data_IF_248182861810
#
_entry.id   IF_248182861810
#
_cell.length_a   1.000
_cell.length_b   1.000
_cell.length_c   1.000
_cell.angle_alpha   90.00
_cell.angle_beta   90.00
_cell.angle_gamma   90.00
#
_symmetry.space_group_name_H-M   'P 1'
#
loop_
_entity.id
_entity.type
_entity.pdbx_description
1 polymer ?
#
# COMPACT_ATOMS: atom_id res chain seq x y z
N UNK A 1 69.76 2.55 13.14
CA UNK A 1 68.21 2.91 13.97
C UNK A 1 67.47 2.50 12.41
N UNK A 2 66.44 1.29 12.06
CA UNK A 2 66.10 0.94 11.71
C UNK A 2 64.42 1.45 11.61
N UNK A 3 64.31 1.59 10.48
CA UNK A 3 62.65 2.27 10.21
C UNK A 3 61.34 1.48 9.90
N UNK A 4 60.48 0.38 10.67
CA UNK A 4 59.88 -0.68 10.08
C UNK A 4 58.70 -0.04 9.56
N UNK A 5 58.30 0.08 8.48
CA UNK A 5 56.97 0.43 7.47
C UNK A 5 56.07 -0.46 7.81
N UNK A 6 55.05 -0.02 8.74
CA UNK A 6 54.03 -0.96 8.79
C UNK A 6 52.85 -0.60 7.67
N UNK A 7 52.84 -1.53 6.65
CA UNK A 7 52.07 -1.32 5.98
C UNK A 7 50.03 -2.11 6.46
N UNK A 8 49.67 -0.60 6.44
CA UNK A 8 48.45 -1.29 6.93
C UNK A 8 47.30 -1.91 5.37
N UNK A 9 47.15 -3.07 5.31
CA UNK A 9 46.46 -3.27 4.66
C UNK A 9 44.66 -3.62 5.05
N UNK A 10 44.37 -2.48 4.11
CA UNK A 10 42.46 -2.96 4.45
C UNK A 10 42.08 -3.08 3.46
N UNK A 11 41.47 -4.96 4.24
CA UNK A 11 40.61 -5.29 3.66
C UNK A 11 39.23 -5.10 3.48
N UNK A 12 38.89 -4.28 2.35
CA UNK A 12 37.16 -4.11 1.89
C UNK A 12 36.68 -5.58 2.14
N UNK A 13 35.56 -6.32 2.84
CA UNK A 13 34.98 -6.83 2.73
C UNK A 13 33.52 -6.39 1.90
N UNK A 14 33.42 -6.83 0.65
CA UNK A 14 32.69 -6.61 -0.03
C UNK A 14 31.48 -7.54 -0.05
N UNK A 15 30.38 -6.84 0.78
CA UNK A 15 29.36 -8.14 1.61
C UNK A 15 28.47 -8.36 0.41
N UNK A 16 28.62 -9.24 -0.49
CA UNK A 16 27.32 -9.35 -1.36
C UNK A 16 26.39 -9.88 -0.92
N UNK A 17 25.23 -9.63 -0.66
CA UNK A 17 24.36 -9.61 -0.29
C UNK A 17 23.46 -10.15 -1.20
N UNK A 18 23.25 -12.06 -0.93
CA UNK A 18 22.75 -12.35 -2.16
C UNK A 18 21.06 -12.02 -2.32
N UNK A 19 20.36 -10.95 -2.91
CA UNK A 19 19.21 -10.62 -2.81
C UNK A 19 18.57 -11.87 -3.34
N UNK A 20 17.74 -12.10 -2.18
CA UNK A 20 16.87 -13.26 -2.46
C UNK A 20 15.35 -13.67 -3.83
N UNK A 21 16.01 -13.51 -4.84
CA UNK A 21 14.98 -12.73 -6.14
C UNK A 21 13.07 -13.73 -5.72
N UNK A 22 12.43 -12.77 -5.60
CA UNK A 22 11.13 -13.20 -5.72
C UNK A 22 10.56 -13.48 -6.51
N UNK A 23 9.79 -14.73 -6.42
CA UNK A 23 9.82 -15.27 -7.79
C UNK A 23 7.84 -15.13 -7.85
N UNK A 24 7.52 -14.55 -8.90
CA UNK A 24 6.15 -14.63 -9.21
C UNK A 24 5.77 -16.17 -9.40
N UNK A 25 4.33 -16.74 -9.06
CA UNK A 25 4.12 -17.91 -8.91
C UNK A 25 4.00 -18.63 -10.72
N UNK A 26 3.66 -19.40 -11.09
CA UNK A 26 4.23 -19.92 -12.65
C UNK A 26 3.15 -19.81 -13.35
N UNK A 27 1.59 -20.04 -12.54
CA UNK A 27 0.20 -19.16 -12.85
C UNK A 27 0.15 -18.20 -13.35
N UNK A 28 1.24 -17.16 -13.11
CA UNK A 28 1.10 -15.84 -14.02
C UNK A 28 2.15 -15.48 -14.62
N UNK A 29 1.89 -14.51 -15.65
CA UNK A 29 3.14 -14.64 -16.74
C UNK A 29 2.94 -12.83 -16.95
N UNK A 30 4.10 -12.67 -17.34
CA UNK A 30 4.67 -10.93 -17.88
C UNK A 30 3.48 -10.90 -18.78
N UNK A 31 3.19 -9.91 -18.39
CA UNK A 31 2.35 -9.16 -19.99
C UNK A 31 2.95 -7.53 -20.99
N UNK A 32 2.71 -7.63 -21.42
CA UNK A 32 3.16 -6.02 -22.03
C UNK A 32 1.76 -5.24 -21.33
N UNK A 33 2.67 -3.58 -21.01
CA UNK A 33 1.59 -2.84 -20.03
C UNK A 33 0.84 -2.35 -21.18
N UNK A 34 -0.75 -2.13 -20.98
CA UNK A 34 -1.43 -1.21 -21.75
C UNK A 34 -1.05 0.11 -21.92
N UNK A 35 -0.85 0.75 -23.04
CA UNK A 35 -1.45 2.59 -22.94
C UNK A 35 -2.99 2.46 -22.19
N UNK A 36 -3.09 3.58 -21.34
CA UNK A 36 -3.98 3.96 -20.46
C UNK A 36 -5.34 4.12 -21.80
N UNK A 37 -6.39 4.02 -21.05
CA UNK A 37 -7.58 4.01 -22.14
C UNK A 37 -7.58 3.35 -23.52
N UNK A 38 -6.68 2.61 -23.94
CA UNK A 38 -6.93 1.90 -25.04
C UNK A 38 -7.39 0.30 -24.56
N UNK A 39 -8.10 -0.45 -26.09
CA UNK A 39 -9.15 -1.07 -26.46
C UNK A 39 -8.34 -2.54 -25.17
N UNK A 40 -7.17 -2.24 -24.72
CA UNK A 40 -6.51 -3.79 -23.82
C UNK A 40 -6.79 -3.32 -22.55
N UNK A 41 -6.72 -1.88 -22.30
CA UNK A 41 -6.60 -1.47 -20.61
C UNK A 41 -7.80 -1.45 -20.37
N UNK A 42 -8.79 -1.06 -21.60
CA UNK A 42 -10.45 -1.44 -21.41
C UNK A 42 -11.13 -2.83 -20.99
N UNK A 43 -10.13 -4.02 -21.95
CA UNK A 43 -10.03 -5.33 -20.93
C UNK A 43 -9.80 -5.50 -19.61
N UNK A 44 -8.75 -5.09 -19.24
CA UNK A 44 -8.28 -5.23 -17.68
C UNK A 44 -9.30 -4.97 -16.82
N UNK A 45 -10.02 -3.29 -17.28
CA UNK A 45 -10.63 -2.32 -16.09
C UNK A 45 -11.95 -2.61 -16.53
N UNK A 46 -13.21 -3.90 -17.59
CA UNK A 46 -13.90 -4.36 -17.41
C UNK A 46 -14.07 -5.69 -16.16
N UNK A 47 -12.39 -6.56 -15.77
CA UNK A 47 -12.51 -8.23 -15.64
C UNK A 47 -13.00 -8.06 -14.38
N UNK A 48 -14.05 -9.06 -13.85
CA UNK A 48 -14.12 -9.34 -12.43
C UNK A 48 -13.19 -9.78 -11.56
N UNK A 49 -12.30 -9.98 -12.32
CA UNK A 49 -11.25 -10.63 -11.20
C UNK A 49 -10.10 -9.65 -10.59
N UNK A 50 -10.45 -9.96 -9.52
CA UNK A 50 -9.05 -8.76 -8.33
C UNK A 50 -8.32 -9.96 -7.51
N UNK A 51 -7.35 -9.46 -7.79
CA UNK A 51 -5.72 -10.18 -7.02
C UNK A 51 -5.32 -9.27 -6.07
N UNK A 52 -5.16 -10.07 -4.85
CA UNK A 52 -4.52 -9.42 -3.65
C UNK A 52 -3.33 -10.12 -3.60
N UNK A 53 -1.94 -9.55 -3.35
CA UNK A 53 -0.50 -9.69 -2.58
C UNK A 53 -0.34 -9.67 -1.36
N UNK A 54 0.41 -10.13 -1.05
CA UNK A 54 1.22 -10.37 0.35
C UNK A 54 2.73 -11.14 0.91
N UNK A 55 3.34 -10.54 1.37
CA UNK A 55 4.45 -11.02 1.84
C UNK A 55 4.37 -12.14 2.91
N UNK A 56 4.13 -13.43 2.60
CA UNK A 56 4.26 -14.49 3.87
C UNK A 56 5.33 -15.13 3.81
N UNK A 57 6.19 -14.73 5.01
CA UNK A 57 7.41 -15.35 5.25
C UNK A 57 8.42 -15.35 3.96
N UNK A 58 8.76 -14.09 3.61
CA UNK A 58 9.45 -14.29 2.31
C UNK A 58 9.06 -14.69 1.06
N UNK A 59 8.05 -14.80 0.80
CA UNK A 59 6.87 -15.67 -0.15
C UNK A 59 6.44 -14.50 -0.91
N UNK A 60 6.12 -14.17 -2.14
CA UNK A 60 4.82 -13.80 -2.62
C UNK A 60 3.76 -14.86 -2.62
N UNK A 61 2.67 -14.51 -2.12
CA UNK A 61 1.31 -15.06 -2.11
C UNK A 61 0.14 -14.53 -3.06
N UNK A 62 -0.04 -14.62 -3.54
CA UNK A 62 -1.38 -14.19 -4.58
C UNK A 62 -2.42 -14.89 -4.75
N UNK A 63 -3.97 -14.06 -4.56
CA UNK A 63 -5.30 -14.32 -3.63
C UNK A 63 -6.00 -13.87 -5.27
N UNK A 64 -6.99 -14.42 -6.37
CA UNK A 64 -8.16 -13.40 -6.60
C UNK A 64 -9.04 -13.35 -5.53
N UNK A 65 -9.39 -12.16 -4.86
CA UNK A 65 -10.78 -11.59 -3.97
C UNK A 65 -12.05 -11.40 -4.19
N UNK A 66 -12.77 -11.21 -3.58
CA UNK A 66 -14.06 -10.02 -3.97
C UNK A 66 -13.29 -8.80 -3.00
N UNK A 67 -13.57 -7.46 -4.00
CA UNK A 67 -12.80 -6.63 -3.20
C UNK A 67 -14.05 -6.14 -2.02
N UNK A 68 -13.33 -5.61 -0.86
CA UNK A 68 -13.42 -5.43 0.43
C UNK A 68 -13.83 -4.17 0.50
N UNK A 69 -14.89 -3.26 1.19
CA UNK A 69 -14.74 -2.00 1.19
C UNK A 69 -14.68 -1.50 2.67
N UNK A 70 -13.48 -1.03 2.95
CA UNK A 70 -13.58 -0.60 4.24
C UNK A 70 -12.12 -1.22 5.22
N UNK A 71 -11.59 -1.25 6.51
CA UNK A 71 -10.93 -1.31 7.37
C UNK A 71 -11.15 -1.59 8.82
N UNK A 72 -10.39 -2.72 9.22
CA UNK A 72 -10.60 -2.72 10.76
C UNK A 72 -9.53 -2.98 11.68
N UNK A 73 -9.48 -2.48 12.65
CA UNK A 73 -8.27 -2.39 13.45
C UNK A 73 -8.76 -2.49 15.02
N UNK A 74 -8.05 -3.69 15.57
CA UNK A 74 -8.17 -4.01 16.72
C UNK A 74 -7.68 -3.25 17.62
N UNK A 75 -8.08 -2.35 18.59
CA UNK A 75 -7.34 -1.91 19.80
C UNK A 75 -8.14 -2.08 21.20
N UNK A 76 -7.64 -1.15 22.52
CA UNK A 76 -7.72 -1.90 23.68
C UNK A 76 -9.04 -1.74 24.31
N UNK A 77 -9.40 -2.25 24.30
CA UNK A 77 -11.17 -2.30 24.83
C UNK A 77 -11.91 -2.00 23.29
N UNK A 78 -11.59 -2.61 22.31
CA UNK A 78 -12.71 -2.49 21.33
C UNK A 78 -11.88 -2.59 19.51
N UNK A 79 -13.26 -2.23 18.79
CA UNK A 79 -12.33 -2.49 17.20
C UNK A 79 -12.50 -0.93 16.61
N UNK A 80 -11.91 -0.36 15.59
CA UNK A 80 -11.92 0.86 14.91
C UNK A 80 -12.02 0.53 13.58
N UNK A 81 -13.12 0.70 12.96
CA UNK A 81 -14.01 0.09 11.84
C UNK A 81 -14.41 1.76 11.05
N UNK A 82 -13.22 1.41 10.07
CA UNK A 82 -13.25 2.28 8.72
C UNK A 82 -14.24 2.19 7.85
N UNK A 83 -15.22 2.43 7.37
CA UNK A 83 -16.33 2.75 6.02
C UNK A 83 -15.66 3.65 4.53
N UNK A 84 -15.60 2.56 3.73
CA UNK A 84 -15.83 3.62 2.14
C UNK A 84 -16.60 3.08 1.83
N UNK A 85 -17.85 3.88 1.28
CA UNK A 85 -18.86 4.29 0.62
C UNK A 85 -18.39 4.82 -0.82
N UNK A 86 -17.18 5.09 -0.92
CA UNK A 86 -16.77 5.95 -2.33
C UNK A 86 -18.01 7.17 -2.46
N UNK A 87 -18.59 7.55 -3.80
CA UNK A 87 -19.51 8.80 -3.63
C UNK A 87 -20.43 8.82 -2.36
N UNK A 88 -20.90 7.42 -1.77
CA UNK A 88 -21.55 8.07 -0.58
C UNK A 88 -21.30 7.84 0.34
N UNK A 89 -19.55 8.28 0.48
CA UNK A 89 -19.31 8.90 1.56
C UNK A 89 -18.76 7.34 2.49
N UNK A 90 -18.17 7.71 3.73
CA UNK A 90 -17.85 6.64 4.67
C UNK A 90 -17.67 7.46 6.15
N UNK A 91 -17.09 6.52 6.74
CA UNK A 91 -16.87 6.92 8.10
C UNK A 91 -15.77 6.25 9.22
N UNK A 92 -15.00 6.52 9.74
CA UNK A 92 -14.33 5.90 11.00
C UNK A 92 -14.90 5.53 12.48
N UNK A 93 -15.41 4.29 12.78
CA UNK A 93 -16.13 4.61 14.04
C UNK A 93 -15.06 3.71 14.99
N UNK A 94 -15.51 4.19 16.47
CA UNK A 94 -14.92 3.17 17.90
C UNK A 94 -16.23 2.01 17.69
N UNK A 95 -15.97 1.13 18.15
CA UNK A 95 -16.94 0.11 18.35
C UNK A 95 -16.18 -0.99 19.96
N UNK A 96 -16.82 -0.22 20.98
CA UNK A 96 -16.30 -0.89 22.10
C UNK A 96 -16.67 -2.52 22.79
N UNK A 97 -16.17 -2.80 23.34
CA UNK A 97 -16.26 -4.63 23.29
C UNK A 97 -17.34 -4.85 24.40
N UNK A 98 -18.20 -3.56 24.64
CA UNK A 98 -19.06 -3.35 25.60
C UNK A 98 -19.93 -3.16 24.89
N UNK A 99 -21.10 -4.15 24.46
CA UNK A 99 -22.18 -4.17 23.72
C UNK A 99 -23.19 -3.30 23.75
N UNK A 100 -22.98 -3.00 25.04
CA UNK A 100 -24.10 -2.03 25.92
C UNK A 100 -23.86 -0.48 25.14
N UNK A 101 -22.56 -0.75 24.65
CA UNK A 101 -22.47 1.11 24.16
C UNK A 101 -22.47 1.38 22.69
N UNK A 102 -22.92 2.14 22.14
CA UNK A 102 -23.17 2.39 20.39
C UNK A 102 -21.93 2.78 20.24
N UNK A 103 -21.67 2.53 18.82
CA UNK A 103 -20.45 3.13 18.04
C UNK A 103 -20.25 4.43 18.51
N UNK A 104 -19.27 4.84 18.61
CA UNK A 104 -18.49 6.42 18.72
C UNK A 104 -18.58 6.81 17.47
N UNK A 105 -18.53 7.92 16.12
CA UNK A 105 -18.35 8.50 15.29
C UNK A 105 -17.04 8.98 15.71
N UNK A 106 -15.95 9.04 15.01
CA UNK A 106 -14.68 9.95 15.52
C UNK A 106 -14.77 10.67 13.96
N UNK A 107 -14.72 10.30 12.87
CA UNK A 107 -14.63 11.31 11.34
C UNK A 107 -15.52 10.50 10.38
N UNK A 108 -15.81 11.29 9.49
CA UNK A 108 -16.77 11.37 8.67
C UNK A 108 -15.57 11.66 7.00
N UNK A 109 -15.62 10.71 6.53
CA UNK A 109 -14.61 10.35 5.13
C UNK A 109 -13.95 8.36 4.60
N UNK A 110 -14.06 8.68 3.69
CA UNK A 110 -13.61 7.42 3.01
C UNK A 110 -12.36 7.07 3.71
N UNK A 111 -12.66 5.57 4.57
CA UNK A 111 -11.67 5.12 4.92
C UNK A 111 -11.23 3.98 4.33
N UNK A 112 -10.16 4.23 3.89
CA UNK A 112 -9.62 3.46 3.01
C UNK A 112 -8.60 2.25 3.66
N UNK A 113 -7.81 2.38 4.82
CA UNK A 113 -7.13 1.80 5.79
C UNK A 113 -6.81 2.58 7.29
N UNK A 114 -6.73 1.56 8.27
CA UNK A 114 -6.50 1.72 9.53
C UNK A 114 -5.42 0.65 10.09
N UNK A 115 -4.05 1.55 10.57
CA UNK A 115 -3.58 0.90 10.65
C UNK A 115 -2.55 1.26 11.92
N UNK A 116 -1.27 0.17 12.66
CA UNK A 116 -0.02 1.01 13.36
C UNK A 116 1.00 0.78 13.10
N UNK A 117 2.04 1.94 13.25
CA UNK A 117 2.58 1.96 12.49
C UNK A 117 3.98 2.65 13.41
N UNK A 118 4.81 2.09 14.03
CA UNK A 118 5.49 2.89 15.12
C UNK A 118 4.96 3.12 16.43
N UNK A 119 4.24 1.97 17.22
CA UNK A 119 3.31 2.63 18.10
C UNK A 119 1.99 3.64 17.81
N UNK A 120 2.03 4.17 17.14
CA UNK A 120 0.89 5.09 16.64
C UNK A 120 -0.24 4.26 15.79
N UNK A 121 -1.64 4.87 15.84
CA UNK A 121 -2.51 4.74 14.97
C UNK A 121 -2.76 5.25 13.88
N UNK A 122 -2.67 4.91 12.65
CA UNK A 122 -2.74 6.26 11.60
C UNK A 122 -3.96 5.14 10.63
N UNK A 123 -4.69 6.32 10.32
CA UNK A 123 -5.75 6.09 8.91
C UNK A 123 -5.54 7.13 7.74
N UNK A 124 -6.08 6.36 6.69
CA UNK A 124 -6.30 6.84 5.42
C UNK A 124 -7.65 6.93 4.92
N UNK A 125 -7.54 8.46 3.97
CA UNK A 125 -8.77 8.63 3.20
C UNK A 125 -8.48 8.59 2.02
N UNK A 126 -9.54 7.79 0.67
CA UNK A 126 -9.18 8.10 -0.69
C UNK A 126 -10.43 7.88 -0.66
N UNK A 127 -10.42 9.19 -2.05
CA UNK A 127 -11.53 9.21 -3.42
C UNK A 127 -11.04 9.27 -4.32
N UNK A 128 -11.71 8.54 -5.30
CA UNK A 128 -11.49 9.15 -6.78
C UNK A 128 -12.90 8.53 -6.93
N UNK A 129 -13.07 9.79 -8.14
CA UNK A 129 -14.48 10.10 -8.34
C UNK A 129 -14.73 11.20 -9.33
N UNK A 130 -15.44 10.78 -10.23
CA UNK A 130 -15.33 12.22 -11.59
C UNK A 130 -14.17 12.84 -11.80
N UNK A 131 -14.49 14.06 -11.75
CA UNK A 131 -13.17 15.18 -11.56
C UNK A 131 -12.09 15.06 -10.54
N UNK A 132 -12.66 14.25 -9.23
CA UNK A 132 -11.70 14.20 -7.98
C UNK A 132 -11.15 13.59 -7.56
N UNK A 133 -9.58 13.46 -7.17
CA UNK A 133 -8.77 12.29 -6.77
C UNK A 133 -7.72 13.21 -5.78
N UNK A 134 -7.83 12.27 -4.49
CA UNK A 134 -7.10 12.74 -3.48
C UNK A 134 -7.54 12.29 -1.76
N UNK A 135 -6.69 12.18 -1.27
CA UNK A 135 -7.42 11.92 0.35
C UNK A 135 -5.98 12.32 1.00
N UNK A 136 -5.89 11.55 2.43
CA UNK A 136 -5.12 11.88 3.74
C UNK A 136 -4.52 11.28 4.41
N UNK A 137 -3.73 10.91 4.71
CA UNK A 137 -3.37 10.38 5.98
C UNK A 137 -3.42 11.48 7.47
N UNK A 138 -3.86 10.35 8.27
CA UNK A 138 -3.81 10.91 9.90
C UNK A 138 -3.38 9.92 10.68
N UNK A 139 -3.15 11.08 11.88
CA UNK A 139 -2.48 10.36 13.07
C UNK A 139 -4.16 9.99 14.29
N UNK A 140 -4.71 8.96 14.49
CA UNK A 140 -5.60 8.76 15.81
C UNK A 140 -4.71 8.82 17.07
N UNK A 141 -5.43 9.82 17.87
CA UNK A 141 -5.04 9.86 19.31
C UNK A 141 -5.81 9.54 20.58
N UNK A 142 -5.57 9.05 21.09
CA UNK A 142 -6.59 9.09 22.11
C UNK A 142 -6.06 10.26 23.82
N UNK A 143 -6.98 10.98 23.61
CA UNK A 143 -7.17 12.32 24.80
C UNK A 143 -7.91 12.25 25.53
N UNK A 144 -7.53 12.21 27.09
CA UNK A 144 -8.64 12.08 27.95
C UNK A 144 -9.69 11.13 28.06
N UNK A 145 -9.65 9.97 27.34
CA UNK A 145 -10.85 9.46 26.56
C UNK A 145 -11.53 9.59 25.90
N UNK A 146 -11.28 11.12 24.59
CA UNK A 146 -11.62 11.22 23.61
C UNK A 146 -10.74 10.89 22.53
N UNK A 147 -11.59 10.13 21.21
CA UNK A 147 -10.94 10.26 20.08
C UNK A 147 -10.37 11.67 19.41
N UNK A 148 -8.71 11.98 19.20
CA UNK A 148 -8.47 12.91 18.03
C UNK A 148 -7.38 12.34 17.30
N UNK A 149 -7.90 13.44 16.16
CA UNK A 149 -6.84 12.94 14.97
C UNK A 149 -6.64 13.93 14.20
N UNK A 150 -5.27 14.23 13.40
CA UNK A 150 -4.49 14.79 13.40
C UNK A 150 -4.13 14.82 11.26
N UNK A 151 -4.40 15.56 10.73
CA UNK A 151 -4.04 15.57 9.35
C UNK A 151 -2.57 15.80 9.47
N UNK A 152 -1.61 14.98 9.14
CA UNK A 152 -0.48 14.83 8.68
C UNK A 152 0.40 14.70 7.17
N UNK A 153 -0.73 14.54 6.05
CA UNK A 153 -0.01 14.33 4.87
C UNK A 153 -1.35 14.90 3.71
N UNK A 154 -1.52 15.44 2.82
CA UNK A 154 -2.31 15.13 1.66
C UNK A 154 -1.90 14.35 0.71
N UNK A 155 -2.50 13.91 -0.20
CA UNK A 155 -2.37 13.07 -1.28
C UNK A 155 -2.93 13.59 -2.86
N UNK A 156 -2.16 14.26 -3.45
CA UNK A 156 -2.82 14.44 -4.43
C UNK A 156 -3.49 13.77 -5.68
N UNK A 157 -3.66 12.24 -4.95
CA UNK A 157 -4.56 11.61 -5.73
C UNK A 157 -5.21 10.29 -4.94
N UNK A 158 -6.25 9.52 -5.05
CA UNK A 158 -7.07 8.82 -4.06
C UNK A 158 -6.09 7.57 -3.39
N UNK A 159 -5.44 7.28 -2.53
CA UNK A 159 -4.85 6.61 -1.87
C UNK A 159 -6.03 5.27 -1.64
N UNK A 160 -5.52 3.91 -2.38
CA UNK A 160 -6.37 2.78 -2.66
C UNK A 160 -5.63 1.58 -1.56
N UNK A 161 -4.38 1.66 -1.83
CA UNK A 161 -3.68 0.53 -1.00
C UNK A 161 -2.37 1.10 -0.51
N UNK A 162 -2.43 0.36 0.67
CA UNK A 162 -1.57 1.09 2.14
C UNK A 162 -0.66 -0.38 2.52
N UNK A 163 1.01 -0.30 2.59
CA UNK A 163 1.71 -0.98 3.68
C UNK A 163 2.48 -0.34 4.38
N UNK A 164 2.89 -1.28 5.40
CA UNK A 164 3.95 -0.66 6.12
C UNK A 164 5.30 -1.69 6.21
N UNK A 165 6.45 -1.43 6.49
CA UNK A 165 7.53 -2.15 6.23
C UNK A 165 8.63 -1.44 6.66
N UNK A 166 9.19 -2.09 7.75
CA UNK A 166 10.10 -1.39 8.67
C UNK A 166 9.93 0.72 9.06
N UNK A 167 10.83 1.50 8.48
CA UNK A 167 10.11 2.65 8.76
C UNK A 167 9.24 3.51 7.61
N UNK A 168 9.00 2.29 6.72
CA UNK A 168 8.01 3.11 5.66
C UNK A 168 6.83 2.92 5.58
N UNK A 169 6.22 3.74 5.10
CA UNK A 169 4.46 3.11 4.43
C UNK A 169 4.64 3.41 2.74
N UNK A 170 4.07 2.51 2.24
CA UNK A 170 3.88 2.44 1.07
C UNK A 170 2.45 2.83 0.68
N UNK A 171 2.24 3.95 -0.24
CA UNK A 171 0.63 3.82 -0.53
C UNK A 171 0.64 3.39 -2.19
N UNK A 172 0.10 2.79 -2.87
CA UNK A 172 -0.46 2.58 -3.94
C UNK A 172 -1.77 3.67 -4.64
N UNK A 173 -1.89 4.63 -5.19
CA UNK A 173 -3.67 5.42 -5.02
C UNK A 173 -3.82 4.77 -6.91
N UNK A 174 -4.92 5.52 -6.94
CA UNK A 174 -6.29 5.72 -8.13
C UNK A 174 -4.64 5.38 -9.38
N UNK A 175 -3.84 6.52 -9.61
CA UNK A 175 -2.64 5.99 -10.46
C UNK A 175 -1.15 6.82 -10.43
N UNK A 176 -1.14 6.70 -8.63
CA UNK A 176 0.45 7.08 -8.64
C UNK A 176 1.27 5.92 -7.77
N UNK A 177 2.05 6.11 -6.79
CA UNK A 177 2.94 5.33 -5.99
C UNK A 177 3.84 6.35 -5.30
N UNK A 178 3.36 6.28 -3.86
CA UNK A 178 4.40 6.76 -3.07
C UNK A 178 5.16 6.02 -1.82
N UNK A 179 6.03 6.42 -1.99
CA UNK A 179 6.80 5.83 -0.37
C UNK A 179 6.68 7.54 0.56
N UNK A 180 6.63 7.03 2.30
CA UNK A 180 6.70 8.17 2.99
C UNK A 180 7.54 7.79 4.16
N UNK A 181 8.48 8.20 4.52
CA UNK A 181 9.57 7.94 5.40
C UNK A 181 9.93 9.63 6.21
N UNK A 182 9.64 9.42 7.64
CA UNK A 182 9.42 10.48 8.51
C UNK A 182 9.24 11.40 8.17
N UNK A 183 7.52 10.88 7.74
CA UNK A 183 6.53 12.10 7.31
C UNK A 183 7.14 13.08 5.37
N UNK A 184 7.95 12.72 5.43
CA UNK A 184 7.96 12.84 4.35
C UNK A 184 7.63 11.91 3.27
N UNK A 185 6.36 12.68 2.00
CA UNK A 185 6.21 11.98 1.01
C UNK A 185 7.00 12.41 -0.26
N UNK A 186 7.52 11.05 -0.59
CA UNK A 186 7.71 11.20 -2.14
C UNK A 186 6.88 10.39 -3.16
N UNK A 187 6.69 10.88 -4.06
CA UNK A 187 6.21 10.17 -5.59
C UNK A 187 7.07 9.47 -5.82
N UNK A 188 6.75 8.44 -6.47
CA UNK A 188 7.74 7.35 -7.07
C UNK A 188 7.42 7.26 -8.60
N UNK A 189 6.21 6.67 -8.48
CA UNK A 189 5.62 6.98 -9.89
C UNK A 189 4.45 7.35 -10.31
N UNK A 190 4.14 8.41 -11.58
CA UNK A 190 3.13 9.01 -11.91
C UNK A 190 2.83 8.37 -12.84
N UNK A 191 1.05 8.84 -12.87
CA UNK A 191 -0.14 8.57 -13.97
C UNK A 191 0.45 7.00 -14.43
N UNK A 192 0.35 6.02 -13.72
CA UNK A 192 0.95 4.74 -14.28
C UNK A 192 -0.36 4.04 -14.88
N UNK A 193 -0.22 2.76 -15.39
CA UNK A 193 -1.38 2.06 -16.06
C UNK A 193 -2.49 1.34 -15.63
N UNK A 194 -2.10 1.51 -14.07
CA UNK A 194 -3.26 0.94 -12.93
C UNK A 194 -4.55 1.59 -12.34
N UNK A 195 -4.42 2.91 -13.57
CA UNK A 195 -5.88 4.28 -12.92
C UNK A 195 -6.81 3.16 -13.10
N UNK A 196 -8.26 3.54 -12.39
CA UNK A 196 -8.92 2.83 -12.31
C UNK A 196 -8.49 1.24 -12.05
N UNK A 197 -7.75 0.79 -11.99
CA UNK A 197 -7.33 -0.79 -11.73
C UNK A 197 -7.57 -1.11 -10.74
N UNK A 198 -8.08 -0.14 -9.31
CA UNK A 198 -8.79 -0.28 -8.55
C UNK A 198 -7.20 -0.99 -7.37
N UNK A 199 -5.79 -0.55 -7.36
CA UNK A 199 -5.04 -1.34 -6.23
C UNK A 199 -5.84 -1.28 -4.90
N UNK A 200 -5.30 -2.21 -4.30
CA UNK A 200 -6.09 -3.18 -3.28
C UNK A 200 -5.21 -3.85 -2.25
N UNK A 201 -3.91 -4.19 -2.50
CA UNK A 201 -3.14 -4.83 -1.23
C UNK A 201 -1.48 -3.92 -2.01
N UNK A 202 -0.91 -4.26 -1.17
CA UNK A 202 0.95 -4.19 -1.55
C UNK A 202 1.76 -5.06 -0.91
N UNK A 203 2.56 -5.69 -1.56
CA UNK A 203 3.47 -6.99 -0.86
C UNK A 203 4.87 -6.14 -0.70
N UNK A 204 5.37 -5.75 0.28
CA UNK A 204 6.43 -5.37 0.40
C UNK A 204 7.76 -6.59 0.63
N UNK A 205 8.84 -6.67 -0.04
CA UNK A 205 9.97 -7.15 0.13
C UNK A 205 11.82 -6.73 -0.04
N UNK A 206 11.36 -5.88 -0.44
CA UNK A 206 12.56 -5.19 -0.61
C UNK A 206 12.32 -3.81 -1.76
N UNK A 207 13.23 -2.64 -1.97
CA UNK A 207 13.03 -2.13 -2.98
C UNK A 207 12.89 -2.25 -4.28
N UNK A 208 13.36 -3.56 -5.07
CA UNK A 208 13.74 -4.12 -6.22
C UNK A 208 12.19 -4.90 -6.07
N UNK A 209 11.89 -5.54 -5.33
CA UNK A 209 10.83 -6.54 -5.49
C UNK A 209 9.21 -5.97 -4.25
N UNK A 210 8.62 -4.90 -4.71
CA UNK A 210 7.16 -4.16 -4.48
C UNK A 210 6.01 -5.03 -5.66
N UNK A 211 5.14 -5.41 -4.96
CA UNK A 211 4.43 -5.72 -5.70
C UNK A 211 3.02 -5.23 -5.57
N UNK A 212 1.93 -4.77 -6.53
CA UNK A 212 0.81 -4.47 -6.25
C UNK A 212 -0.05 -5.61 -6.75
N UNK A 213 -1.47 -5.88 -5.45
CA UNK A 213 -2.52 -6.34 -6.12
C UNK A 213 -3.40 -5.32 -6.74
N UNK A 214 -4.53 -5.77 -8.05
CA UNK A 214 -4.94 -4.79 -8.53
C UNK A 214 -5.82 -5.84 -9.44
N UNK A 215 -7.10 -4.95 -9.83
CA UNK A 215 -8.21 -5.88 -11.05
C UNK A 215 -7.35 -6.01 -12.16
N UNK A 216 -7.77 -7.69 -12.54
CA UNK A 216 -6.86 -8.02 -13.84
C UNK A 216 -5.34 -8.79 -13.33
N UNK A 217 -4.76 -8.48 -12.26
CA UNK A 217 -3.65 -8.77 -12.21
C UNK A 217 -2.70 -8.22 -11.11
N UNK A 218 -1.61 -8.19 -11.34
CA UNK A 218 -0.38 -7.80 -9.83
C UNK A 218 0.75 -6.59 -10.76
N UNK A 219 1.02 -5.77 -10.63
CA UNK A 219 1.95 -5.05 -10.77
C UNK A 219 3.49 -5.52 -9.99
N UNK A 220 4.43 -5.59 -10.44
CA UNK A 220 6.10 -5.48 -10.05
C UNK A 220 6.38 -3.95 -9.95
N UNK A 221 6.91 -3.87 -8.92
CA UNK A 221 8.02 -1.92 -8.78
C UNK A 221 9.31 -2.78 -8.50
N UNK A 222 10.36 -1.93 -9.29
CA UNK A 222 11.38 -1.67 -9.00
C UNK A 222 11.95 -0.16 -8.89
N UNK A 223 12.04 0.45 -7.31
CA UNK A 223 11.95 1.79 -6.92
C UNK A 223 13.65 1.78 -7.10
N UNK A 224 14.81 1.15 -7.21
CA UNK A 224 15.62 1.66 -7.85
C UNK A 224 15.75 1.87 -9.31
N UNK A 225 15.63 1.27 -10.09
CA UNK A 225 15.47 1.11 -11.51
C UNK A 225 14.37 1.96 -12.29
N UNK A 226 13.18 2.77 -11.16
CA UNK A 226 11.87 2.96 -11.66
C UNK A 226 11.25 1.74 -12.55
N UNK A 227 11.46 0.51 -12.75
CA UNK A 227 10.65 0.18 -13.55
C UNK A 227 9.86 -0.77 -12.93
N UNK A 228 8.30 -1.08 -13.81
CA UNK A 228 7.21 -1.64 -13.54
C UNK A 228 7.33 -3.18 -14.65
N UNK A 229 7.06 -3.96 -13.89
CA UNK A 229 6.55 -4.99 -15.48
C UNK A 229 5.00 -5.47 -14.29
N UNK A 230 4.02 -5.59 -15.22
CA UNK A 230 2.68 -6.20 -15.20
C UNK A 230 2.27 -7.96 -15.12
N UNK A 231 1.91 -8.67 -14.46
CA UNK A 231 1.51 -9.81 -14.61
C UNK A 231 0.14 -10.27 -14.26
N UNK A 232 -0.27 -11.48 -15.26
CA UNK A 232 -1.75 -11.88 -15.09
C UNK A 232 -1.92 -13.18 -15.19
N UNK A 233 -2.76 -13.85 -14.85
CA UNK A 233 -2.82 -15.27 -14.45
C UNK A 233 -3.31 -15.77 -15.84
N UNK A 234 -2.33 -16.94 -15.75
CA UNK A 234 -2.30 -17.74 -17.53
C UNK A 234 -4.10 -18.24 -17.34
N UNK A 235 -4.31 -18.00 -18.79
CA UNK A 235 -5.59 -18.47 -19.13
C UNK A 235 -6.76 -17.71 -18.73
N UNK A 236 -6.56 -16.12 -18.64
CA UNK A 236 -7.60 -15.66 -18.26
C UNK A 236 -7.22 -13.62 -18.96
#
# INVERSE_FOLDING_TARGET
MNKINFFFFFFFFVSCTNQKLVKVPENFSKKVIPENFSSDWYKLNNSSDDYSVQNKNGKLEIKNIEPQNGSKLKVKNGILVGNNGGEWGGELLYQSDNSKLKPEKIKEGNIVKIFEFQNKIYFVEGLAHMNYSGGALYELNTIQSQFKFEKLLDFEDAPEAIETSKDKIYVASHQNFYVIENLSKKMIFENEFWTSLYPNSIAVFNDENIFIGMRSGIAKLNLKDKKIEFYRENNK
#
